data_IF_862245165398
#
_entry.id   IF_862245165398
#
_cell.length_a   1.000
_cell.length_b   1.000
_cell.length_c   1.000
_cell.angle_alpha   90.00
_cell.angle_beta   90.00
_cell.angle_gamma   90.00
#
_symmetry.space_group_name_H-M   'P 1'
#
loop_
_entity.id
_entity.type
_entity.pdbx_description
1 polymer ?
#
# COMPACT_ATOMS: atom_id res chain seq x y z
N UNK A 1 18.04 18.28 36.63
CA UNK A 1 18.08 17.08 37.41
C UNK A 1 16.42 16.73 38.14
N UNK A 2 15.55 17.33 37.95
CA UNK A 2 14.27 16.94 38.16
C UNK A 2 13.61 16.23 36.73
N UNK A 3 14.05 16.16 35.73
CA UNK A 3 12.94 15.45 34.62
C UNK A 3 14.12 14.28 34.42
N UNK A 4 14.54 13.76 35.25
CA UNK A 4 15.11 12.33 35.25
C UNK A 4 14.66 11.25 36.67
N UNK A 5 13.60 11.86 37.23
CA UNK A 5 13.15 11.19 37.98
C UNK A 5 11.49 10.38 37.58
N UNK A 6 11.28 11.24 36.65
CA UNK A 6 9.82 10.73 36.00
C UNK A 6 10.08 9.67 34.92
N UNK A 7 10.78 9.76 34.19
CA UNK A 7 11.82 8.76 33.31
C UNK A 7 12.34 7.40 33.64
N UNK A 8 13.01 7.29 34.88
CA UNK A 8 13.34 5.93 35.72
C UNK A 8 11.90 5.05 36.34
N UNK A 9 11.05 5.74 36.07
CA UNK A 9 9.55 5.59 36.54
C UNK A 9 8.69 4.40 35.07
N UNK A 10 9.24 4.79 33.86
CA UNK A 10 8.33 4.54 32.96
C UNK A 10 8.60 2.72 32.34
N UNK A 11 9.54 2.54 32.77
CA UNK A 11 9.72 0.80 32.50
C UNK A 11 9.27 0.22 33.59
N UNK A 12 8.80 0.10 34.78
CA UNK A 12 8.42 -0.17 35.85
C UNK A 12 6.51 0.18 35.76
N UNK A 13 6.00 1.09 35.27
CA UNK A 13 4.77 1.88 34.20
C UNK A 13 4.02 0.18 34.18
N UNK A 14 4.38 0.12 32.88
CA UNK A 14 3.61 -0.67 32.36
C UNK A 14 3.40 -2.42 32.99
N UNK A 15 4.33 -2.70 34.30
CA UNK A 15 4.26 -3.86 34.24
C UNK A 15 3.72 -3.77 35.72
N UNK A 16 3.35 -2.40 36.42
CA UNK A 16 2.30 -2.04 37.41
C UNK A 16 1.16 -1.81 37.13
N UNK A 17 0.79 -1.63 35.62
CA UNK A 17 -0.34 -0.77 34.85
C UNK A 17 -1.33 -1.79 34.38
N UNK A 18 -0.84 -3.46 33.93
CA UNK A 18 -1.49 -4.44 33.63
C UNK A 18 -2.62 -4.65 34.91
N UNK A 19 -2.37 -3.94 36.22
CA UNK A 19 -3.31 -4.08 36.89
C UNK A 19 -4.31 -3.26 37.15
N UNK A 20 -4.66 -2.13 36.36
CA UNK A 20 -5.69 -1.20 36.55
C UNK A 20 -6.68 -1.76 35.22
N UNK A 21 -7.52 -1.43 36.05
CA UNK A 21 -9.08 -1.32 34.98
C UNK A 21 -9.95 -0.35 34.54
N UNK A 22 -10.46 -0.91 33.35
CA UNK A 22 -11.12 -0.06 32.44
C UNK A 22 -10.50 1.33 31.96
N UNK A 23 -11.24 2.55 32.42
CA UNK A 23 -10.66 3.87 32.06
C UNK A 23 -9.48 4.49 32.12
N UNK A 24 -9.28 4.13 33.23
CA UNK A 24 -7.42 4.38 33.35
C UNK A 24 -6.58 3.87 32.44
N UNK A 25 -7.13 2.55 31.87
CA UNK A 25 -6.30 1.90 30.89
C UNK A 25 -6.43 2.57 29.35
N UNK A 26 -7.41 2.93 29.23
CA UNK A 26 -7.99 3.99 27.64
C UNK A 26 -7.07 5.69 28.07
N UNK A 27 -7.55 6.27 28.93
CA UNK A 27 -6.48 7.33 29.52
C UNK A 27 -5.32 7.10 28.83
N UNK A 28 -4.37 6.36 29.55
CA UNK A 28 -3.38 6.02 29.31
C UNK A 28 -2.52 5.61 27.77
N UNK A 29 -3.20 4.64 27.20
CA UNK A 29 -3.34 4.60 25.78
C UNK A 29 -3.52 5.42 24.79
N UNK A 30 -4.25 6.79 25.44
CA UNK A 30 -4.31 7.95 24.96
C UNK A 30 -3.04 8.71 24.97
N UNK A 31 -2.35 8.48 26.02
CA UNK A 31 -1.32 9.28 26.39
C UNK A 31 -0.25 8.82 26.06
N UNK A 32 -0.14 7.29 25.94
CA UNK A 32 1.14 6.76 25.16
C UNK A 32 0.86 6.55 23.74
N UNK A 33 0.08 6.95 23.27
CA UNK A 33 0.23 7.42 21.62
C UNK A 33 0.38 8.70 21.21
N UNK A 34 0.17 9.54 22.48
CA UNK A 34 0.63 10.98 22.08
C UNK A 34 2.02 11.46 22.52
N UNK A 35 2.44 10.48 23.36
CA UNK A 35 3.92 10.86 23.80
C UNK A 35 4.90 10.53 22.72
N UNK A 36 5.09 9.60 21.76
CA UNK A 36 5.90 9.71 20.33
C UNK A 36 6.04 11.00 20.07
N UNK A 37 4.91 11.45 19.53
CA UNK A 37 4.46 12.18 18.61
C UNK A 37 5.02 13.94 19.25
N UNK A 38 4.62 13.82 20.62
CA UNK A 38 5.37 15.04 21.08
C UNK A 38 6.79 14.74 21.53
N UNK A 39 7.56 13.56 21.75
CA UNK A 39 9.51 13.45 22.00
C UNK A 39 9.83 14.49 20.90
N UNK A 40 8.91 14.29 19.19
CA UNK A 40 9.52 14.73 17.93
C UNK A 40 9.44 16.39 17.69
N UNK A 41 8.28 16.63 18.22
CA UNK A 41 8.13 17.99 18.07
C UNK A 41 8.46 18.79 19.18
N UNK A 42 8.96 18.15 20.67
CA UNK A 42 10.15 19.26 21.63
C UNK A 42 10.88 19.33 21.27
N UNK A 43 11.11 20.80 21.32
CA UNK A 43 12.24 21.72 21.88
C UNK A 43 13.72 20.88 22.61
N UNK A 44 13.89 19.47 22.74
CA UNK A 44 14.95 18.65 23.30
C UNK A 44 16.18 18.65 22.35
N UNK A 45 16.85 18.73 22.80
CA UNK A 45 18.36 18.64 22.51
C UNK A 45 18.61 16.80 21.91
N UNK A 46 19.38 16.50 20.63
CA UNK A 46 19.04 15.35 20.16
C UNK A 46 19.56 14.01 20.94
N UNK A 47 20.51 14.04 21.90
CA UNK A 47 21.05 12.93 22.81
C UNK A 47 19.46 12.67 23.91
N UNK A 48 19.12 13.99 24.10
CA UNK A 48 18.17 13.96 24.85
C UNK A 48 16.70 13.01 24.44
N UNK A 49 16.55 13.31 23.28
CA UNK A 49 15.47 12.66 22.42
C UNK A 49 16.01 11.18 22.08
N UNK A 50 17.21 10.97 21.83
CA UNK A 50 17.85 9.28 21.82
C UNK A 50 17.63 8.80 22.88
N UNK A 51 18.22 8.99 24.22
CA UNK A 51 17.55 8.68 25.47
C UNK A 51 16.36 8.10 25.76
N UNK A 52 15.00 8.95 25.50
CA UNK A 52 13.87 9.19 25.87
C UNK A 52 13.33 7.83 25.19
N UNK A 53 13.79 8.07 23.49
CA UNK A 53 13.45 7.25 22.79
C UNK A 53 13.51 5.78 22.93
N UNK A 54 15.04 5.27 23.50
CA UNK A 54 15.56 3.81 23.60
C UNK A 54 14.79 3.49 25.04
N UNK A 55 14.28 4.55 25.91
CA UNK A 55 13.54 4.10 27.32
C UNK A 55 12.20 3.39 26.73
N UNK A 56 11.21 4.36 25.65
CA UNK A 56 10.08 3.44 25.04
C UNK A 56 10.20 2.70 24.41
N UNK A 57 11.05 2.36 23.71
CA UNK A 57 11.25 1.01 23.41
C UNK A 57 11.70 0.14 24.25
N UNK A 58 12.20 0.59 25.00
CA UNK A 58 12.64 -0.92 26.26
C UNK A 58 10.99 -1.42 26.81
N UNK A 59 10.07 -0.10 27.17
CA UNK A 59 9.01 -0.34 27.54
C UNK A 59 7.60 -1.13 26.68
N UNK A 60 8.53 -2.05 25.71
CA UNK A 60 7.76 -2.75 24.61
C UNK A 60 6.31 -3.29 25.10
N UNK A 61 5.30 -2.66 24.05
CA UNK A 61 4.06 -3.27 23.51
C UNK A 61 3.53 -4.32 24.62
N UNK A 62 1.87 -3.94 25.23
CA UNK A 62 1.23 -4.69 25.97
C UNK A 62 0.31 -5.38 24.94
N UNK A 63 0.91 -6.81 24.52
CA UNK A 63 0.47 -7.80 24.34
C UNK A 63 -0.65 -8.35 24.60
N UNK A 64 -0.32 -8.28 26.39
CA UNK A 64 -0.91 -8.58 27.30
C UNK A 64 -2.57 -7.72 27.67
N UNK A 65 -2.79 -6.64 27.13
CA UNK A 65 -3.68 -5.87 27.34
C UNK A 65 -4.77 -6.29 26.22
N UNK A 66 -4.25 -6.90 25.06
CA UNK A 66 -5.39 -7.80 23.99
C UNK A 66 -5.94 -8.64 24.63
N UNK A 67 -5.16 -9.19 25.14
CA UNK A 67 -6.21 -10.83 25.98
C UNK A 67 -7.10 -10.55 26.99
N UNK A 68 -6.53 -9.45 27.56
CA UNK A 68 -7.49 -8.71 28.75
C UNK A 68 -8.64 -8.26 28.17
N UNK A 69 -8.68 -7.66 26.94
CA UNK A 69 -9.85 -6.90 26.66
C UNK A 69 -10.70 -7.41 25.15
N UNK A 70 -10.26 -8.36 24.91
CA UNK A 70 -10.60 -9.36 23.69
C UNK A 70 -11.94 -9.22 22.86
N UNK A 71 -13.05 -8.50 24.13
CA UNK A 71 -14.20 -8.33 23.41
C UNK A 71 -14.70 -6.44 23.56
N UNK A 72 -14.07 -5.64 23.96
CA UNK A 72 -14.05 -4.40 23.53
C UNK A 72 -13.33 -3.77 22.47
N UNK A 73 -14.41 -3.42 21.17
CA UNK A 73 -13.62 -2.79 19.97
C UNK A 73 -13.15 -1.75 20.16
N UNK A 74 -13.71 -0.71 20.65
CA UNK A 74 -13.10 0.19 21.59
C UNK A 74 -11.53 0.74 22.07
N UNK A 75 -11.28 -0.37 22.77
CA UNK A 75 -9.97 -0.79 23.55
C UNK A 75 -9.20 -1.28 22.49
N UNK A 76 -9.25 -2.26 21.81
CA UNK A 76 -8.96 -2.56 20.59
C UNK A 76 -7.86 -1.69 19.52
N UNK A 77 -8.88 -0.90 19.55
CA UNK A 77 -8.38 0.27 18.48
C UNK A 77 -8.02 1.32 18.82
N UNK A 78 -8.16 1.43 20.79
CA UNK A 78 -7.17 2.47 21.23
C UNK A 78 -5.56 1.76 21.10
N UNK A 79 -5.65 0.40 21.33
CA UNK A 79 -4.42 -0.33 21.28
C UNK A 79 -3.59 -0.89 20.15
N UNK A 80 -4.39 -0.77 18.68
CA UNK A 80 -3.62 -0.63 17.54
C UNK A 80 -3.55 0.52 17.81
N UNK A 81 -4.24 1.54 17.67
CA UNK A 81 -3.54 3.22 17.18
C UNK A 81 -2.09 3.70 18.10
N UNK A 82 -2.30 2.95 19.50
CA UNK A 82 -1.10 3.14 20.43
C UNK A 82 -0.25 2.35 19.27
N UNK A 83 -0.07 1.35 19.17
CA UNK A 83 1.67 0.40 18.74
C UNK A 83 1.22 1.19 17.10
N UNK A 84 0.71 1.55 16.43
CA UNK A 84 1.16 2.47 14.97
C UNK A 84 1.94 3.52 15.83
N UNK A 85 1.60 4.50 16.81
CA UNK A 85 2.59 5.43 17.12
C UNK A 85 3.99 4.68 17.41
N UNK A 86 4.12 3.97 18.10
CA UNK A 86 5.39 2.94 18.52
C UNK A 86 6.24 2.34 17.83
N UNK A 87 5.60 1.98 16.35
CA UNK A 87 6.06 1.58 15.37
C UNK A 87 7.03 2.90 15.00
N UNK A 88 6.58 4.22 14.68
CA UNK A 88 7.45 5.19 14.40
C UNK A 88 8.76 5.60 15.14
N UNK A 89 8.99 4.63 16.21
CA UNK A 89 9.65 4.98 16.85
C UNK A 89 11.33 3.78 16.35
N UNK A 90 12.15 4.58 15.91
CA UNK A 90 13.40 3.42 15.51
C UNK A 90 13.94 2.98 16.09
N UNK A 91 14.21 3.26 17.25
CA UNK A 91 14.22 2.37 18.68
C UNK A 91 14.03 0.97 19.22
N UNK A 92 12.60 1.05 19.15
CA UNK A 92 11.76 -0.26 19.04
C UNK A 92 12.51 -1.57 17.93
N UNK A 93 12.61 -2.78 18.65
CA UNK A 93 12.81 -4.36 18.30
C UNK A 93 11.68 -4.28 17.19
N UNK A 94 11.60 -5.09 16.31
CA UNK A 94 10.65 -5.38 15.51
C UNK A 94 10.69 -7.01 15.56
N UNK A 95 11.59 -7.94 16.45
CA UNK A 95 11.70 -9.41 16.15
C UNK A 95 10.36 -9.88 17.18
N UNK A 96 10.38 -9.32 18.10
CA UNK A 96 9.04 -9.69 18.61
C UNK A 96 8.01 -9.48 18.36
N UNK A 97 7.71 -8.61 17.84
CA UNK A 97 6.10 -8.04 16.62
C UNK A 97 6.22 -8.79 15.74
N UNK A 98 6.97 -9.85 14.96
CA UNK A 98 6.85 -10.55 13.84
C UNK A 98 6.05 -11.80 14.30
N UNK A 99 6.48 -11.99 15.89
CA UNK A 99 5.96 -13.09 16.42
C UNK A 99 4.79 -13.06 17.49
N UNK A 100 4.67 -12.13 17.27
CA UNK A 100 3.44 -11.39 18.88
C UNK A 100 2.25 -12.19 18.24
N UNK A 101 1.40 -12.48 18.87
CA UNK A 101 -0.02 -12.55 18.89
C UNK A 101 -0.64 -11.70 18.55
N UNK A 102 0.17 -10.72 18.97
CA UNK A 102 -0.74 -9.16 18.64
C UNK A 102 -1.03 -8.61 17.30
N UNK A 103 -0.14 -8.97 16.46
CA UNK A 103 0.11 -9.19 14.81
C UNK A 103 -1.19 -10.11 14.20
N UNK A 104 -0.77 -10.91 14.48
CA UNK A 104 -1.96 -12.30 14.26
C UNK A 104 -3.59 -11.89 14.55
N UNK A 105 -3.69 -11.12 16.04
CA UNK A 105 -5.08 -10.45 16.01
C UNK A 105 -5.56 -9.43 15.42
N UNK A 106 -4.05 -8.67 15.08
CA UNK A 106 -4.49 -7.70 13.62
C UNK A 106 -4.90 -8.05 12.45
N UNK A 107 -4.29 -9.37 11.88
CA UNK A 107 -4.65 -9.73 10.47
C UNK A 107 -6.36 -10.77 10.58
N UNK A 108 -6.25 -11.15 11.54
CA UNK A 108 -7.78 -11.78 12.13
C UNK A 108 -8.76 -10.92 12.04
N UNK A 109 -8.67 -9.39 12.72
CA UNK A 109 -9.77 -8.23 12.22
C UNK A 109 -9.36 -7.48 11.13
N UNK A 110 -8.50 -7.86 10.20
CA UNK A 110 -8.85 -7.17 8.52
C UNK A 110 -9.44 -8.44 8.05
N UNK A 111 -9.20 -9.78 8.40
CA UNK A 111 -10.22 -10.77 7.36
C UNK A 111 -11.30 -11.56 8.06
N UNK A 112 -11.74 -10.43 8.89
CA UNK A 112 -13.33 -10.97 9.71
C UNK A 112 -14.30 -9.58 9.06
N UNK A 113 -15.31 -10.32 8.34
CA UNK A 113 -16.00 -9.83 7.07
C UNK A 113 -17.08 -9.14 8.09
N UNK A 114 -17.56 -8.89 9.51
CA UNK A 114 -17.98 -8.63 10.87
C UNK A 114 -17.56 -7.42 11.04
N UNK A 115 -16.03 -7.58 10.73
CA UNK A 115 -15.53 -6.29 11.51
C UNK A 115 -15.96 -5.12 11.48
N UNK A 116 -16.28 -3.44 12.66
CA UNK A 116 -16.55 -3.07 12.26
C UNK A 116 -15.44 -1.45 11.64
N UNK A 117 -15.81 -1.12 10.80
CA UNK A 117 -15.21 -0.22 9.55
C UNK A 117 -13.93 0.81 11.03
N UNK A 118 -14.27 1.57 11.97
CA UNK A 118 -13.74 2.25 13.03
C UNK A 118 -12.13 0.72 13.37
N UNK A 119 -12.57 0.15 13.30
CA UNK A 119 -11.79 -0.82 14.28
C UNK A 119 -11.01 -1.71 12.72
N UNK A 120 -11.37 -2.34 11.39
CA UNK A 120 -10.56 -2.39 10.33
C UNK A 120 -9.88 -1.25 9.92
N UNK A 121 -10.38 0.35 10.20
CA UNK A 121 -9.51 1.67 9.64
C UNK A 121 -7.80 1.06 10.41
N UNK A 122 -8.35 0.99 12.27
CA UNK A 122 -6.81 1.05 13.07
C UNK A 122 -6.49 -0.36 12.69
N UNK A 123 -6.72 -1.22 12.38
CA UNK A 123 -5.97 -2.34 11.84
C UNK A 123 -5.04 -2.14 10.69
N UNK A 124 -5.65 -1.57 9.45
CA UNK A 124 -5.02 -0.84 8.43
C UNK A 124 -3.57 -0.16 8.83
N UNK A 125 -4.45 1.06 9.73
CA UNK A 125 -2.95 2.36 9.96
C UNK A 125 -1.73 1.42 10.79
N UNK A 126 -2.24 0.11 11.68
CA UNK A 126 -1.45 -0.27 12.55
C UNK A 126 -0.26 -1.61 11.39
N UNK A 127 -1.05 -1.88 9.83
CA UNK A 127 -0.40 -2.52 9.74
C UNK A 127 0.65 -1.86 8.31
N UNK A 128 0.06 -0.54 8.24
CA UNK A 128 0.61 0.08 7.29
C UNK A 128 2.07 0.61 8.14
N UNK A 129 1.97 1.42 9.02
CA UNK A 129 2.62 1.34 10.38
C UNK A 129 3.91 0.38 10.05
N UNK A 130 3.59 -0.95 10.22
CA UNK A 130 3.96 -1.92 10.48
C UNK A 130 5.16 -1.73 9.18
N UNK A 131 4.93 -1.78 7.83
CA UNK A 131 5.72 -1.98 6.64
C UNK A 131 6.17 -1.07 6.85
N UNK A 132 5.53 0.47 6.65
CA UNK A 132 6.84 1.46 7.10
C UNK A 132 8.08 1.71 7.65
N UNK A 133 7.58 0.93 8.85
CA UNK A 133 8.51 0.55 9.11
C UNK A 133 9.77 -0.62 9.15
N UNK A 134 9.22 -1.75 8.45
CA UNK A 134 10.19 -3.04 7.76
C UNK A 134 10.88 -2.46 6.28
N UNK A 135 10.64 -1.05 5.83
CA UNK A 135 11.35 -0.67 4.64
C UNK A 135 12.80 -1.15 4.73
N UNK A 136 13.27 -1.00 5.81
CA UNK A 136 14.59 -1.14 5.90
C UNK A 136 14.81 -3.08 6.28
N UNK A 137 14.96 -3.35 5.27
CA UNK A 137 15.24 -4.86 5.02
C UNK A 137 16.27 -5.95 5.99
N UNK A 138 17.26 -4.67 6.12
CA UNK A 138 18.59 -5.21 6.48
C UNK A 138 18.45 -5.43 8.72
N UNK A 139 17.46 -4.38 8.67
CA UNK A 139 17.07 -4.63 9.79
C UNK A 139 15.89 -5.29 10.38
N UNK A 140 14.97 -5.30 9.55
CA UNK A 140 13.59 -5.44 9.82
C UNK A 140 12.80 -6.73 9.32
N UNK A 141 13.81 -7.24 8.49
CA UNK A 141 13.64 -8.51 7.73
C UNK A 141 12.70 -9.98 8.23
N UNK A 142 12.45 -10.37 9.51
CA UNK A 142 11.48 -11.11 10.14
C UNK A 142 10.26 -10.35 9.99
N UNK A 143 9.97 -9.22 10.41
CA UNK A 143 9.02 -8.46 10.45
C UNK A 143 8.29 -8.30 8.74
N UNK A 144 9.24 -8.25 7.71
CA UNK A 144 8.76 -8.05 6.30
C UNK A 144 8.12 -9.42 5.80
N UNK A 145 9.28 -10.15 6.14
CA UNK A 145 8.28 -11.93 5.66
C UNK A 145 7.09 -12.05 5.99
N UNK A 146 7.08 -11.68 7.77
CA UNK A 146 6.04 -11.92 8.10
C UNK A 146 4.50 -11.35 7.88
N UNK A 147 4.60 -10.13 7.47
CA UNK A 147 3.77 -9.01 6.82
C UNK A 147 3.49 -9.39 5.61
N UNK A 148 4.76 -9.61 4.95
CA UNK A 148 3.83 -10.38 3.50
C UNK A 148 3.20 -11.76 3.18
N UNK A 149 3.51 -12.75 3.99
CA UNK A 149 3.48 -13.78 3.89
C UNK A 149 1.19 -13.72 4.80
N UNK A 150 1.30 -12.48 5.31
CA UNK A 150 -0.39 -12.37 6.22
C UNK A 150 -0.89 -11.66 5.07
N UNK A 151 -0.37 -10.85 4.57
CA UNK A 151 -1.01 -9.53 3.31
C UNK A 151 -1.33 -10.56 2.29
N UNK A 152 -0.54 -11.51 2.11
CA UNK A 152 -1.43 -12.48 0.88
C UNK A 152 -2.29 -13.42 1.35
N UNK A 153 -2.42 -13.79 2.61
CA UNK A 153 -3.66 -13.86 2.95
C UNK A 153 -5.02 -13.58 2.78
N UNK A 154 -4.54 -12.44 2.59
CA UNK A 154 -6.06 -11.08 2.94
C UNK A 154 -7.02 -11.14 1.44
N UNK A 155 -6.20 -12.19 0.44
CA UNK A 155 -6.95 -12.02 -1.12
C UNK A 155 -8.43 -12.33 -0.75
N UNK A 156 -8.79 -13.37 -0.01
CA UNK A 156 -9.83 -13.57 -0.01
C UNK A 156 -11.38 -13.06 1.19
N UNK A 157 -10.47 -11.77 2.14
CA UNK A 157 -11.32 -10.93 2.92
C UNK A 157 -11.32 -9.55 1.77
N UNK A 158 -10.29 -9.28 0.69
CA UNK A 158 -10.67 -8.35 -0.25
C UNK A 158 -11.98 -8.95 -1.39
N UNK A 159 -11.98 -9.98 -1.62
CA UNK A 159 -12.93 -10.45 -2.95
C UNK A 159 -14.25 -10.53 -1.92
N UNK A 160 -14.41 -11.26 -0.40
CA UNK A 160 -15.94 -10.88 -0.10
C UNK A 160 -15.99 -9.70 0.21
N UNK A 161 -15.43 -8.24 0.31
CA UNK A 161 -15.22 -7.11 0.83
C UNK A 161 -16.14 -6.44 -0.85
N UNK A 162 -15.47 -6.96 -1.75
CA UNK A 162 -16.19 -6.79 -3.12
C UNK A 162 -17.37 -7.24 -3.39
N UNK A 163 -17.78 -7.56 -3.16
CA UNK A 163 -18.81 -8.84 -3.23
C UNK A 163 -20.15 -8.13 -2.33
N UNK A 164 -20.13 -6.97 -1.46
CA UNK A 164 -20.74 -6.86 -0.50
C UNK A 164 -20.86 -5.10 -0.57
N UNK A 165 -19.72 -4.84 -1.26
CA UNK A 165 -19.59 -3.67 -1.84
C UNK A 165 -19.18 -2.15 -1.08
N UNK A 166 -18.10 -3.23 0.24
CA UNK A 166 -17.95 -2.22 1.33
C UNK A 166 -16.68 -1.42 1.08
N UNK A 167 -16.97 -0.05 0.76
CA UNK A 167 -15.69 0.70 0.65
C UNK A 167 -15.15 1.08 1.27
N UNK A 168 -15.49 1.29 2.23
CA UNK A 168 -14.34 1.40 3.36
C UNK A 168 -13.27 0.68 3.70
N UNK A 169 -13.81 -0.81 3.66
CA UNK A 169 -12.89 -2.01 3.72
C UNK A 169 -11.85 -2.02 1.93
N UNK A 170 -12.55 -1.78 1.44
CA UNK A 170 -11.81 -1.94 0.02
C UNK A 170 -10.32 -0.93 -0.18
N UNK A 171 -10.89 0.05 0.52
CA UNK A 171 -9.78 1.46 0.61
C UNK A 171 -9.01 1.05 1.33
N UNK A 172 -9.09 0.61 2.86
CA UNK A 172 -8.26 -0.01 3.84
C UNK A 172 -7.16 -0.88 2.68
N UNK A 173 -7.44 -2.00 2.36
CA UNK A 173 -6.67 -2.99 1.70
C UNK A 173 -6.14 -2.79 0.85
N UNK A 174 -6.54 -1.70 -0.23
CA UNK A 174 -5.59 -0.97 -1.12
C UNK A 174 -4.38 -0.34 -0.38
N UNK A 175 -4.96 0.61 0.32
CA UNK A 175 -3.67 1.35 1.34
C UNK A 175 -2.64 0.28 1.77
N UNK A 176 -2.80 -1.11 2.19
CA UNK A 176 -2.35 -2.23 2.69
C UNK A 176 -1.42 -2.67 1.61
N UNK A 177 -2.05 -2.97 0.25
CA UNK A 177 -1.45 -3.58 -0.99
C UNK A 177 -0.52 -2.48 -1.67
N UNK A 178 -0.48 -1.45 -1.61
CA UNK A 178 -0.11 -0.41 -1.81
C UNK A 178 1.30 0.05 -0.81
N UNK A 179 1.25 -0.02 0.45
CA UNK A 179 2.58 0.02 1.25
C UNK A 179 3.19 -1.25 1.30
N UNK A 180 2.81 -2.56 0.68
CA UNK A 180 3.27 -3.39 1.23
C UNK A 180 4.33 -3.46 -0.32
N UNK A 181 3.62 -2.91 -1.31
CA UNK A 181 4.57 -3.00 -3.03
C UNK A 181 5.65 -1.89 -2.54
N UNK A 182 5.69 -0.64 -2.33
CA UNK A 182 6.60 0.60 -1.71
C UNK A 182 7.30 -0.43 -0.88
N UNK A 183 6.90 -0.69 0.48
CA UNK A 183 7.93 -1.24 1.00
C UNK A 183 9.17 -2.34 0.96
N UNK A 184 8.86 -3.60 -0.16
CA UNK A 184 9.20 -4.14 -0.80
C UNK A 184 9.73 -3.91 -2.20
N UNK A 185 9.76 -2.49 -2.91
CA UNK A 185 10.17 -2.10 -4.22
C UNK A 185 10.89 -2.51 -4.59
N UNK A 186 12.26 -2.15 -4.10
CA UNK A 186 13.82 -2.46 -4.40
C UNK A 186 13.78 -3.95 -3.88
N UNK A 187 13.25 -5.21 -3.35
CA UNK A 187 13.39 -6.36 -3.62
C UNK A 187 12.71 -7.16 -4.50
N UNK A 188 11.64 -6.32 -4.99
CA UNK A 188 10.48 -6.78 -6.36
C UNK A 188 11.25 -6.38 -7.51
N UNK A 189 11.98 -5.38 -7.57
CA UNK A 189 11.98 -4.98 -8.92
C UNK A 189 13.72 -5.44 -9.21
N UNK A 190 14.39 -5.70 -7.67
CA UNK A 190 15.92 -6.47 -8.04
C UNK A 190 15.66 -8.25 -8.60
N UNK A 191 14.54 -8.73 -7.51
CA UNK A 191 15.05 -10.41 -7.20
C UNK A 191 14.13 -10.65 -8.71
N UNK A 192 12.63 -10.27 -9.17
CA UNK A 192 11.65 -10.45 -9.60
C UNK A 192 11.06 -12.22 -9.45
N UNK A 193 10.99 -12.74 -8.53
CA UNK A 193 11.01 -14.03 -8.30
C UNK A 193 9.49 -14.56 -8.38
N UNK A 194 9.31 -15.43 -8.79
CA UNK A 194 8.08 -16.41 -9.21
C UNK A 194 7.39 -16.99 -7.30
N UNK A 195 8.62 -17.38 -7.07
CA UNK A 195 8.40 -17.77 -5.56
C UNK A 195 7.09 -16.85 -4.48
N UNK A 196 6.38 -17.20 -4.17
CA UNK A 196 5.42 -16.31 -3.10
C UNK A 196 6.06 -16.25 -1.84
N UNK A 197 7.47 -17.00 -1.42
CA UNK A 197 7.89 -17.22 -0.31
C UNK A 197 9.39 -15.35 -0.32
N UNK A 198 9.59 -15.07 -1.08
CA UNK A 198 10.76 -14.28 -1.47
C UNK A 198 10.02 -12.99 -1.41
N UNK A 199 10.82 -11.93 -0.77
CA UNK A 199 10.50 -10.80 -0.64
C UNK A 199 10.48 -10.05 -1.84
N UNK A 200 11.41 -10.17 -2.86
CA UNK A 200 10.66 -9.56 -4.23
C UNK A 200 9.91 -10.61 -5.18
N UNK A 201 8.90 -10.97 -4.54
CA UNK A 201 8.19 -11.87 -5.07
C UNK A 201 6.43 -11.33 -5.95
N UNK A 202 6.97 -11.64 -7.18
CA UNK A 202 6.22 -10.86 -8.39
C UNK A 202 4.48 -11.07 -7.60
N UNK A 203 4.29 -11.87 -6.88
CA UNK A 203 2.62 -12.15 -5.95
C UNK A 203 2.10 -10.51 -5.90
N UNK A 204 3.35 -10.11 -4.97
CA UNK A 204 3.11 -8.44 -5.05
C UNK A 204 1.77 -7.55 -5.89
N UNK A 205 2.73 -7.99 -7.26
CA UNK A 205 2.14 -7.21 -8.52
C UNK A 205 0.63 -7.64 -8.87
N UNK A 206 0.46 -9.22 -8.51
CA UNK A 206 -1.26 -9.91 -8.15
C UNK A 206 -2.12 -8.80 -7.78
N UNK A 207 -1.62 -8.71 -6.42
CA UNK A 207 -2.15 -8.02 -5.59
C UNK A 207 -2.83 -6.41 -6.37
N UNK A 208 -1.21 -5.57 -6.95
CA UNK A 208 -1.80 -4.43 -7.00
C UNK A 208 -2.99 -4.41 -8.39
N UNK A 209 -2.45 -5.52 -9.33
CA UNK A 209 -3.36 -6.00 -10.59
C UNK A 209 -5.24 -6.30 -10.11
N UNK A 210 -5.16 -6.74 -8.58
CA UNK A 210 -6.47 -7.06 -8.08
C UNK A 210 -7.54 -6.00 -8.02
N UNK A 211 -7.01 -5.00 -7.44
CA UNK A 211 -7.67 -3.60 -6.88
C UNK A 211 -7.64 -2.72 -8.30
N UNK A 212 -6.94 -3.36 -9.57
CA UNK A 212 -7.11 -2.86 -10.62
C UNK A 212 -8.52 -2.82 -11.45
N UNK A 213 -8.46 -4.36 -11.50
CA UNK A 213 -9.37 -5.44 -12.15
C UNK A 213 -10.82 -5.51 -11.95
N UNK A 214 -11.23 -4.33 -11.27
CA UNK A 214 -13.12 -4.72 -10.80
C UNK A 214 -13.51 -3.93 -11.80
N UNK A 215 -14.66 -4.13 -12.32
CA UNK A 215 -15.66 -3.05 -13.30
C UNK A 215 -16.58 -1.82 -13.17
N UNK A 216 -16.86 -1.72 -11.79
CA UNK A 216 -18.09 -0.85 -11.02
C UNK A 216 -17.47 0.20 -10.90
N UNK A 217 -17.54 1.27 -12.02
CA UNK A 217 -17.25 2.55 -12.43
C UNK A 217 -16.97 3.64 -11.25
N UNK A 218 -17.92 4.00 -11.04
CA UNK A 218 -17.74 5.03 -9.91
C UNK A 218 -17.03 4.71 -8.40
N UNK A 219 -16.81 3.66 -8.42
CA UNK A 219 -16.32 2.82 -6.82
C UNK A 219 -14.33 2.60 -6.91
N UNK A 220 -14.18 2.25 -8.19
CA UNK A 220 -12.82 2.09 -8.43
C UNK A 220 -12.13 2.84 -8.86
N UNK A 221 -12.45 3.92 -9.50
CA UNK A 221 -11.63 5.33 -9.57
C UNK A 221 -10.41 5.58 -8.51
N UNK A 222 -11.19 5.48 -7.53
CA UNK A 222 -10.11 6.04 -6.20
C UNK A 222 -9.03 4.72 -5.54
N UNK A 223 -9.57 3.62 -6.04
CA UNK A 223 -8.31 2.11 -6.17
C UNK A 223 -7.61 2.48 -6.96
N UNK A 224 -7.67 2.48 -7.61
CA UNK A 224 -7.09 2.60 -8.86
C UNK A 224 -5.80 3.83 -8.95
N UNK A 225 -6.19 4.54 -8.60
CA UNK A 225 -5.32 6.38 -8.54
C UNK A 225 -4.95 5.89 -7.40
N UNK A 226 -4.64 5.37 -6.08
CA UNK A 226 -3.91 4.73 -5.01
C UNK A 226 -2.95 4.26 -5.89
N UNK A 227 -2.97 3.19 -6.94
CA UNK A 227 -1.90 2.68 -7.27
C UNK A 227 -1.22 3.24 -8.26
N UNK A 228 -1.20 4.23 -8.58
CA UNK A 228 -0.24 5.07 -9.77
C UNK A 228 1.13 5.39 -9.49
N UNK A 229 0.95 6.00 -7.85
CA UNK A 229 2.59 6.09 -7.63
C UNK A 229 3.35 4.60 -7.52
N UNK A 230 3.05 4.04 -7.10
CA UNK A 230 4.10 2.75 -7.02
C UNK A 230 3.66 2.34 -8.53
N UNK A 231 3.24 1.92 -9.56
CA UNK A 231 3.30 1.63 -10.96
C UNK A 231 4.30 2.23 -11.44
N UNK A 232 4.23 3.84 -11.03
CA UNK A 232 5.35 4.89 -11.42
C UNK A 232 6.78 4.42 -10.67
N UNK A 233 6.89 4.05 -9.64
CA UNK A 233 8.45 3.70 -8.91
C UNK A 233 8.76 2.57 -9.27
N UNK A 234 7.97 1.51 -9.81
CA UNK A 234 8.23 0.06 -10.28
C UNK A 234 9.12 0.22 -11.72
N UNK A 235 8.47 1.25 -12.63
CA UNK A 235 8.99 1.51 -14.13
C UNK A 235 10.28 2.20 -13.73
N UNK A 236 10.50 3.27 -13.11
CA UNK A 236 11.79 4.10 -12.33
C UNK A 236 12.49 2.97 -11.90
N UNK A 237 12.06 1.99 -11.13
CA UNK A 237 13.06 0.78 -10.74
C UNK A 237 13.80 0.30 -11.90
N UNK A 238 13.04 -0.48 -12.96
CA UNK A 238 13.07 -1.10 -14.04
C UNK A 238 14.02 -0.29 -15.15
N UNK A 239 13.95 0.50 -15.48
CA UNK A 239 14.71 1.35 -16.07
C UNK A 239 16.01 1.99 -15.66
N UNK A 240 16.75 1.55 -14.66
CA UNK A 240 17.40 1.03 -13.72
C UNK A 240 18.82 0.29 -14.40
N UNK A 241 17.57 -0.99 -14.96
CA UNK A 241 18.19 -2.26 -15.19
C UNK A 241 18.30 -2.73 -16.70
N UNK A 242 19.84 -3.14 -17.24
CA UNK A 242 19.97 -3.56 -18.28
C UNK A 242 19.85 -5.09 -19.11
N UNK A 243 19.58 -5.71 -18.46
CA UNK A 243 19.00 -7.13 -18.37
C UNK A 243 17.72 -7.28 -18.46
N UNK A 244 17.75 -7.44 -19.79
CA UNK A 244 15.94 -7.74 -20.40
C UNK A 244 15.46 -8.78 -20.17
N UNK A 245 15.96 -9.93 -20.09
CA UNK A 245 15.44 -11.16 -19.58
C UNK A 245 14.45 -10.86 -18.00
N UNK A 246 15.48 -9.84 -17.63
CA UNK A 246 14.58 -9.72 -16.29
C UNK A 246 13.47 -8.87 -16.24
N UNK A 247 13.61 -7.85 -17.26
CA UNK A 247 12.72 -6.87 -17.43
C UNK A 247 11.25 -7.49 -18.18
N UNK A 248 11.73 -8.67 -18.39
CA UNK A 248 10.68 -9.47 -19.43
C UNK A 248 9.84 -10.07 -18.49
N UNK A 249 10.38 -10.49 -17.49
CA UNK A 249 9.23 -11.18 -16.07
C UNK A 249 8.00 -10.18 -15.70
N UNK A 250 8.41 -8.74 -15.81
CA UNK A 250 7.20 -7.80 -15.17
C UNK A 250 5.84 -7.63 -16.09
N UNK A 251 6.28 -7.84 -17.81
CA UNK A 251 5.56 -8.03 -18.82
C UNK A 251 4.35 -8.56 -18.95
N UNK A 252 3.81 -9.51 -18.49
CA UNK A 252 2.32 -9.97 -17.99
C UNK A 252 2.05 -8.96 -17.32
N UNK A 253 2.92 -8.73 -15.77
CA UNK A 253 1.61 -7.76 -15.28
C UNK A 253 1.41 -6.27 -15.84
N UNK A 254 2.48 -5.87 -16.38
CA UNK A 254 2.22 -4.31 -16.98
C UNK A 254 1.52 -4.33 -18.38
N UNK A 255 1.01 -5.56 -19.37
CA UNK A 255 -0.39 -5.59 -19.84
C UNK A 255 -1.18 -5.53 -19.47
N UNK A 256 -1.75 -6.68 -18.28
CA UNK A 256 -2.58 -6.30 -17.65
C UNK A 256 -2.96 -5.24 -17.01
N UNK A 257 -2.42 -4.57 -16.39
CA UNK A 257 -2.47 -2.87 -16.20
C UNK A 257 -3.37 -2.31 -16.72
N UNK A 258 -2.05 -2.51 -17.95
CA UNK A 258 -2.78 -0.92 -18.93
C UNK A 258 -4.24 -1.92 -20.02
N UNK A 259 -4.57 -3.28 -19.55
CA UNK A 259 -5.58 -3.53 -19.94
C UNK A 259 -6.85 -3.30 -19.29
N UNK A 260 -6.42 -3.19 -17.50
CA UNK A 260 -7.06 -2.54 -16.44
C UNK A 260 -7.55 -1.20 -16.83
N UNK A 261 -6.60 -0.20 -16.87
CA UNK A 261 -7.00 1.10 -16.79
C UNK A 261 -7.29 1.61 -18.06
N UNK A 262 -7.11 0.77 -19.98
CA UNK A 262 -7.82 0.98 -20.52
C UNK A 262 -9.60 0.69 -20.45
N UNK A 263 -10.19 -0.52 -19.66
CA UNK A 263 -11.62 -0.76 -19.27
C UNK A 263 -11.69 0.51 -18.33
N UNK A 264 -10.77 0.71 -17.68
CA UNK A 264 -11.39 2.20 -16.45
C UNK A 264 -11.81 3.82 -17.68
N UNK A 265 -10.98 3.76 -18.56
CA UNK A 265 -11.24 4.46 -19.53
C UNK A 265 -12.32 4.70 -20.48
N UNK A 266 -13.21 3.30 -20.51
CA UNK A 266 -14.46 3.54 -21.56
C UNK A 266 -15.65 4.26 -20.79
N UNK A 267 -16.11 4.96 -22.00
CA UNK A 267 -17.49 5.52 -21.44
C UNK A 267 -18.52 4.48 -21.40
N UNK A 268 -19.72 4.79 -20.78
CA UNK A 268 -20.71 4.06 -20.76
C UNK A 268 -21.49 3.97 -22.35
N UNK A 269 -22.12 2.90 -22.68
CA UNK A 269 -22.65 2.45 -24.10
C UNK A 269 -23.44 3.46 -24.36
N UNK A 270 -24.51 3.81 -22.96
CA UNK A 270 -25.67 4.91 -23.40
C UNK A 270 -25.43 5.76 -23.17
N UNK A 271 -24.27 6.83 -22.95
CA UNK A 271 -23.88 7.78 -23.09
C UNK A 271 -24.07 8.71 -24.22
N UNK A 272 -25.12 9.66 -24.64
CA UNK A 272 -25.32 10.34 -25.19
C UNK A 272 -24.83 11.57 -25.59
N UNK A 273 -23.42 11.69 -26.49
CA UNK A 273 -23.09 13.11 -26.68
C UNK A 273 -21.32 12.84 -27.09
N UNK A 274 -21.33 14.29 -26.74
CA UNK A 274 -19.35 14.56 -27.07
C UNK A 274 -19.09 14.30 -25.53
N UNK A 275 -18.47 13.59 -25.07
CA UNK A 275 -17.25 13.34 -23.61
C UNK A 275 -17.52 14.94 -22.91
N UNK A 276 -17.85 14.81 -22.00
CA UNK A 276 -17.93 16.00 -21.24
C UNK A 276 -16.24 15.81 -20.69
N UNK A 277 -15.73 17.16 -20.86
CA UNK A 277 -14.46 17.72 -20.61
C UNK A 277 -13.91 18.04 -19.41
N UNK A 278 -15.38 18.54 -18.56
CA UNK A 278 -15.23 18.33 -17.08
C UNK A 278 -16.16 17.87 -16.24
N UNK A 279 -15.55 17.56 -14.89
CA UNK A 279 -16.09 16.32 -14.01
C UNK A 279 -15.01 14.87 -13.51
N UNK A 280 -15.60 14.42 -12.64
CA UNK A 280 -14.82 13.30 -11.93
C UNK A 280 -14.14 12.43 -12.80
N UNK A 281 -14.88 12.16 -14.00
CA UNK A 281 -14.26 10.97 -14.95
C UNK A 281 -13.67 11.45 -15.85
N UNK A 282 -13.85 12.47 -16.37
CA UNK A 282 -12.43 13.55 -17.50
C UNK A 282 -11.25 13.42 -16.18
N UNK A 283 -11.19 14.04 -15.35
CA UNK A 283 -10.41 14.45 -14.29
C UNK A 283 -9.79 13.00 -13.92
N UNK A 284 -10.32 11.89 -14.11
CA UNK A 284 -9.96 10.66 -13.47
C UNK A 284 -8.87 9.86 -14.59
N UNK A 285 -9.82 10.47 -16.22
CA UNK A 285 -8.77 9.87 -17.88
C UNK A 285 -7.52 10.74 -17.50
N UNK A 286 -7.34 12.36 -17.17
CA UNK A 286 -6.60 12.50 -17.02
C UNK A 286 -5.24 12.25 -16.05
N UNK A 287 -6.00 12.24 -15.54
CA UNK A 287 -4.68 11.38 -14.43
C UNK A 287 -4.43 10.63 -14.62
N UNK A 288 -5.35 9.15 -15.33
CA UNK A 288 -4.85 8.04 -16.28
C UNK A 288 -3.97 8.31 -17.39
N UNK A 289 -4.08 9.29 -17.83
CA UNK A 289 -3.55 9.77 -19.21
C UNK A 289 -1.86 10.54 -18.82
N UNK A 290 -1.90 11.08 -17.73
CA UNK A 290 -0.57 11.32 -16.73
C UNK A 290 -0.12 10.06 -16.50
N UNK A 291 -0.71 9.43 -15.83
CA UNK A 291 0.04 8.43 -15.39
C UNK A 291 0.67 7.43 -16.54
N UNK A 292 -0.18 6.83 -17.20
CA UNK A 292 0.57 6.08 -18.62
C UNK A 292 1.31 7.08 -19.26
N UNK A 293 1.23 8.39 -19.32
CA UNK A 293 2.04 9.45 -19.82
C UNK A 293 3.39 9.28 -19.28
N UNK A 294 3.61 9.56 -17.84
CA UNK A 294 4.62 9.48 -17.22
C UNK A 294 5.62 7.89 -16.95
N UNK A 295 4.61 7.00 -17.13
CA UNK A 295 5.71 5.35 -17.17
C UNK A 295 6.03 5.19 -18.13
N UNK A 296 5.72 6.01 -19.21
CA UNK A 296 6.07 6.26 -21.20
C UNK A 296 7.23 6.83 -21.35
N UNK A 297 7.07 8.18 -20.85
CA UNK A 297 7.59 9.46 -20.95
C UNK A 297 8.76 9.95 -20.51
N UNK A 298 8.78 10.16 -18.93
CA UNK A 298 10.60 10.48 -18.67
C UNK A 298 11.71 9.41 -18.70
N UNK A 299 10.77 8.02 -19.07
CA UNK A 299 12.49 7.27 -19.87
C UNK A 299 12.98 8.26 -21.47
N UNK A 300 12.39 9.27 -21.87
CA UNK A 300 12.96 9.93 -23.01
C UNK A 300 14.34 11.17 -22.26
N UNK A 301 14.16 11.04 -21.16
CA UNK A 301 15.31 12.14 -21.35
C UNK A 301 16.76 11.87 -21.12
N UNK A 302 16.88 10.22 -20.85
CA UNK A 302 18.22 9.45 -21.27
C UNK A 302 18.33 8.47 -22.08
N UNK A 303 18.92 9.61 -22.91
CA UNK A 303 19.28 8.29 -24.57
C UNK A 303 19.89 6.73 -23.88
N UNK A 304 20.27 6.77 -23.18
CA UNK A 304 21.12 5.66 -22.88
C UNK A 304 20.57 4.29 -22.57
N UNK A 305 19.23 4.43 -22.41
CA UNK A 305 18.35 2.98 -22.08
C UNK A 305 17.36 2.92 -23.34
N UNK A 306 17.75 2.75 -24.06
CA UNK A 306 16.77 2.31 -25.53
C UNK A 306 15.43 1.09 -24.81
N UNK A 307 16.02 -0.25 -23.96
CA UNK A 307 16.01 -1.36 -23.77
C UNK A 307 13.93 -1.51 -23.31
N UNK A 308 14.27 -0.52 -22.17
CA UNK A 308 13.10 -0.48 -21.52
C UNK A 308 12.02 0.48 -22.12
N UNK A 309 12.39 1.58 -22.19
CA UNK A 309 11.26 2.16 -23.57
C UNK A 309 11.22 1.12 -25.08
N UNK A 310 12.20 0.69 -25.45
CA UNK A 310 11.62 -0.58 -26.21
C UNK A 310 10.56 -1.57 -26.22
N UNK A 311 10.88 -2.32 -24.34
CA UNK A 311 9.97 -3.16 -24.06
C UNK A 311 8.42 -2.41 -23.58
N UNK A 312 8.49 -1.22 -22.84
CA UNK A 312 7.19 -0.56 -23.13
C UNK A 312 6.29 -0.55 -24.43
N UNK A 313 7.28 0.37 -25.70
CA UNK A 313 6.58 0.83 -26.82
C UNK A 313 6.11 -1.22 -26.85
N UNK A 314 6.73 -2.41 -27.04
CA UNK A 314 6.49 -3.68 -27.30
C UNK A 314 4.77 -3.61 -26.73
N UNK A 315 5.15 -3.76 -25.40
CA UNK A 315 3.91 -4.10 -24.95
C UNK A 315 2.76 -3.52 -25.37
N UNK A 316 2.86 -1.83 -25.30
CA UNK A 316 1.89 -1.23 -25.78
C UNK A 316 1.52 -1.48 -27.20
N UNK A 317 2.17 -1.70 -27.94
CA UNK A 317 2.27 -1.87 -29.87
C UNK A 317 1.06 -3.38 -29.46
N UNK A 318 1.53 -4.35 -29.03
CA UNK A 318 0.95 -5.27 -29.04
C UNK A 318 -0.66 -5.48 -28.63
N UNK A 319 -0.65 -4.32 -27.12
CA UNK A 319 -1.57 -4.10 -27.04
C UNK A 319 -2.92 -3.51 -27.64
N UNK A 320 -2.42 -2.52 -28.42
CA UNK A 320 -3.01 -1.37 -28.93
C UNK A 320 -3.06 -2.08 -30.43
N UNK A 321 -2.65 -2.83 -31.04
CA UNK A 321 -2.57 -3.97 -31.95
C UNK A 321 -3.81 -5.02 -31.97
N UNK A 322 -3.53 -5.64 -30.57
CA UNK A 322 -4.86 -6.55 -30.38
C UNK A 322 -5.89 -6.07 -30.23
N UNK A 323 -6.37 -4.75 -29.43
CA UNK A 323 -7.66 -4.01 -29.30
C UNK A 323 -7.89 -3.64 -30.39
N UNK A 324 -7.81 -2.75 -31.56
CA UNK A 324 -7.90 -1.75 -32.86
C UNK A 324 -8.36 -3.57 -33.33
N UNK A 325 -7.62 -4.76 -33.64
CA UNK A 325 -7.78 -5.81 -34.36
C UNK A 325 -9.23 -5.96 -33.57
N UNK A 326 -9.35 -6.19 -32.08
CA UNK A 326 -10.44 -6.95 -31.73
C UNK A 326 -11.97 -5.88 -32.02
N UNK A 327 -11.26 -4.62 -31.85
CA UNK A 327 -12.86 -3.46 -32.32
C UNK A 327 -12.73 -3.81 -33.48
N UNK A 328 -12.01 -3.88 -34.65
CA UNK A 328 -12.21 -3.92 -36.14
C UNK A 328 -13.37 -5.07 -36.21
N UNK A 329 -13.48 -6.59 -35.88
CA UNK A 329 -14.38 -7.25 -35.50
C UNK A 329 -15.62 -7.25 -35.22
N UNK A 330 -15.79 -6.85 -33.78
CA UNK A 330 -17.13 -6.54 -32.91
C UNK A 330 -17.02 -5.51 -32.06
N UNK A 331 -16.46 -4.54 -31.94
CA UNK A 331 -15.84 -3.56 -31.00
C UNK A 331 -17.03 -2.73 -30.92
N UNK A 332 -17.50 -2.04 -29.73
CA UNK A 332 -18.57 -1.05 -29.30
C UNK A 332 -17.74 0.58 -29.41
N UNK A 333 -18.58 1.70 -29.87
CA UNK A 333 -17.87 3.10 -30.02
C UNK A 333 -16.78 3.20 -28.85
N UNK A 334 -17.46 2.92 -27.22
CA UNK A 334 -16.91 3.42 -26.46
C UNK A 334 -15.36 2.53 -26.40
N UNK A 335 -15.59 1.22 -27.34
CA UNK A 335 -14.22 0.30 -26.57
C UNK A 335 -13.19 1.02 -27.75
N UNK A 336 -13.36 1.38 -28.77
CA UNK A 336 -12.26 2.32 -29.75
C UNK A 336 -12.15 3.60 -29.41
N UNK A 337 -12.81 4.18 -28.77
CA UNK A 337 -12.75 5.40 -28.37
C UNK A 337 -11.69 5.26 -27.09
N UNK A 338 -11.81 4.62 -25.89
CA UNK A 338 -10.89 4.49 -24.94
C UNK A 338 -9.34 3.73 -25.42
N UNK A 339 -9.58 2.73 -26.63
CA UNK A 339 -8.59 2.66 -26.96
C UNK A 339 -7.42 4.28 -27.46
N UNK A 340 -8.48 4.58 -28.39
CA UNK A 340 -7.93 6.15 -29.04
C UNK A 340 -7.21 6.84 -27.92
N UNK A 341 -7.80 7.24 -27.18
CA UNK A 341 -7.35 7.94 -26.00
C UNK A 341 -6.36 6.82 -25.55
N UNK A 342 -5.89 5.86 -25.07
CA UNK A 342 -5.37 5.85 -24.55
C UNK A 342 -3.52 5.54 -25.63
N UNK A 343 -3.83 5.48 -26.67
CA UNK A 343 -3.13 5.24 -28.00
C UNK A 343 -2.33 6.88 -28.09
N UNK A 344 -3.56 7.68 -27.75
CA UNK A 344 -2.86 9.49 -28.35
C UNK A 344 -2.44 10.04 -26.87
N UNK A 345 -2.91 9.33 -25.97
CA UNK A 345 -1.67 9.57 -24.48
C UNK A 345 -0.48 9.06 -24.45
N UNK A 346 -0.04 7.78 -25.16
CA UNK A 346 1.23 8.02 -25.50
C UNK A 346 1.80 8.46 -26.84
N UNK A 347 1.12 8.33 -27.89
CA UNK A 347 2.07 9.04 -29.11
C UNK A 347 2.35 10.59 -28.82
N UNK A 348 1.35 11.10 -28.35
CA UNK A 348 1.80 12.92 -27.83
C UNK A 348 2.90 13.08 -27.54
N UNK A 349 3.77 11.65 -26.59
CA UNK A 349 4.82 11.21 -25.87
C UNK A 349 6.01 10.94 -25.92
N UNK A 350 5.56 10.61 -27.12
CA UNK A 350 6.56 9.87 -27.92
C UNK A 350 7.41 11.13 -28.88
N UNK A 351 6.18 11.77 -29.60
CA UNK A 351 7.06 12.97 -30.71
C UNK A 351 7.14 14.21 -29.70
N UNK A 352 8.78 14.46 -29.97
CA UNK A 352 8.52 15.80 -29.19
C UNK A 352 8.28 16.72 -29.32
#
# INVERSE_FOLDING_TARGET
LNTSIYVRQTSGFLLRFSALEGDRTRMLLTLLRVFPEEVQLSKVGENRRNEIRNELACSGTSSQVLESYSNDHDMIKKVLLCLSAYLQNPALSTDHLATSPLLTNVFQILAAPNAPNPLHDAATECIVSALIRAEDHGAHQALAKCLQSSIYQLHGAFNNAVAVEDMDKLQNFARIFVELAESLLEKIVNEGSVDPNSMGSMYTLELLLLLAGHHDYSVIFQLVEMTFNIWYRISEGLFSFEDDQHIEKFKPYVIRYLDALYRHCRYDTEEEGIPDRDGDFADFRLKVCLNVGFFFVQNFVFINIALSFLFFLKCLHLKMHSMLVGCSQNGTWDETEAALFIISTVIGNIVP
#
